data_IF_125464874543
#
_entry.id   IF_125464874543
#
_cell.length_a   1.000
_cell.length_b   1.000
_cell.length_c   1.000
_cell.angle_alpha   90.00
_cell.angle_beta   90.00
_cell.angle_gamma   90.00
#
_symmetry.space_group_name_H-M   'P 1'
#
loop_
_entity.id
_entity.type
_entity.pdbx_description
1 polymer ?
#
# COMPACT_ATOMS: atom_id res chain seq x y z
N UNK A 1 -7.95 4.18 11.30
CA UNK A 1 -8.31 3.34 10.02
C UNK A 1 -9.79 3.06 10.57
N UNK A 2 -10.07 2.66 12.22
CA UNK A 2 -11.25 1.90 12.31
C UNK A 2 -12.63 3.13 12.42
N UNK A 3 -12.55 4.19 12.44
CA UNK A 3 -13.23 5.41 12.77
C UNK A 3 -13.76 5.58 11.02
N UNK A 4 -12.79 5.86 10.58
CA UNK A 4 -13.29 5.80 9.16
C UNK A 4 -13.62 5.02 7.94
N UNK A 5 -13.87 3.54 8.66
CA UNK A 5 -14.99 2.67 8.31
C UNK A 5 -16.13 2.54 9.11
N UNK A 6 -16.34 3.75 9.77
CA UNK A 6 -17.75 3.55 10.60
C UNK A 6 -17.65 3.35 12.29
N UNK A 7 -16.70 2.74 12.63
CA UNK A 7 -16.25 2.73 14.39
C UNK A 7 -16.29 4.05 14.70
N UNK A 8 -16.41 3.73 16.46
CA UNK A 8 -16.42 5.17 17.15
C UNK A 8 -15.11 5.55 17.06
N UNK A 9 -15.08 6.49 17.70
CA UNK A 9 -13.86 7.38 17.78
C UNK A 9 -12.98 6.98 18.77
N UNK A 10 -13.57 6.36 19.81
CA UNK A 10 -12.37 5.75 20.78
C UNK A 10 -13.16 4.33 20.67
N UNK A 11 -12.54 3.54 20.18
CA UNK A 11 -12.80 2.09 19.70
C UNK A 11 -12.33 1.55 20.79
N UNK A 12 -12.64 -0.29 20.98
CA UNK A 12 -12.55 -0.86 22.43
C UNK A 12 -11.14 -1.39 22.18
N UNK A 13 -10.25 -1.06 23.18
CA UNK A 13 -8.63 -1.46 23.20
C UNK A 13 -8.58 -3.48 22.72
N UNK A 14 -9.46 -3.84 23.12
CA UNK A 14 -9.08 -5.29 22.76
C UNK A 14 -9.70 -5.59 20.82
N UNK A 15 -10.35 -4.89 20.93
CA UNK A 15 -11.05 -4.64 18.78
C UNK A 15 -9.56 -4.25 18.22
N UNK A 16 -9.12 -3.16 18.91
CA UNK A 16 -7.77 -2.53 18.28
C UNK A 16 -6.78 -3.35 18.27
N UNK A 17 -6.38 -4.01 19.89
CA UNK A 17 -5.00 -5.20 19.29
C UNK A 17 -5.61 -6.28 18.72
N UNK A 18 -6.85 -6.66 18.40
CA UNK A 18 -6.73 -8.10 17.21
C UNK A 18 -7.05 -7.54 16.14
N UNK A 19 -7.33 -6.60 15.74
CA UNK A 19 -7.14 -5.88 14.52
C UNK A 19 -5.95 -5.98 14.14
N UNK A 20 -4.71 -5.42 14.92
CA UNK A 20 -3.49 -5.64 14.81
C UNK A 20 -2.67 -7.08 14.57
N UNK A 21 -3.09 -7.98 15.11
CA UNK A 21 -2.97 -9.19 14.61
C UNK A 21 -3.09 -9.55 13.62
N UNK A 22 -4.41 -9.30 13.43
CA UNK A 22 -5.02 -9.40 12.03
C UNK A 22 -4.71 -8.50 10.30
N UNK A 23 -3.80 -7.97 10.88
CA UNK A 23 -3.05 -6.95 10.13
C UNK A 23 -1.81 -7.77 9.98
N UNK A 24 -1.15 -7.81 11.23
CA UNK A 24 -0.07 -8.27 11.01
C UNK A 24 0.50 -9.89 9.78
N UNK A 25 -0.67 -10.78 10.81
CA UNK A 25 -0.97 -11.60 9.86
C UNK A 25 -1.23 -12.02 8.61
N UNK A 26 -2.07 -10.71 8.30
CA UNK A 26 -2.53 -10.20 6.50
C UNK A 26 -0.89 -9.97 5.79
N UNK A 27 -0.13 -9.56 6.08
CA UNK A 27 0.84 -8.70 5.70
C UNK A 27 1.93 -9.81 5.33
N UNK A 28 2.42 -10.79 6.53
CA UNK A 28 3.02 -11.79 6.44
C UNK A 28 2.50 -12.83 5.36
N UNK A 29 1.49 -13.12 5.65
CA UNK A 29 0.45 -13.94 4.49
C UNK A 29 1.07 -13.45 3.17
N UNK A 30 0.62 -12.41 2.74
CA UNK A 30 0.95 -11.78 1.32
C UNK A 30 2.37 -11.39 1.30
N UNK A 31 3.09 -11.58 1.58
CA UNK A 31 4.34 -11.08 1.79
C UNK A 31 5.14 -12.58 1.52
N UNK A 32 4.93 -13.37 2.06
CA UNK A 32 5.34 -15.02 2.10
C UNK A 32 4.83 -15.32 0.27
N UNK A 33 3.56 -14.90 0.38
CA UNK A 33 3.01 -15.30 -1.20
C UNK A 33 3.83 -14.50 -2.34
N UNK A 34 3.86 -13.58 -2.33
CA UNK A 34 4.92 -12.91 -2.84
C UNK A 34 6.44 -13.33 -2.90
N UNK A 35 7.01 -13.21 -2.49
CA UNK A 35 8.21 -14.05 -2.13
C UNK A 35 8.09 -15.08 -2.99
N UNK A 36 7.61 -16.18 -3.01
CA UNK A 36 7.41 -17.33 -3.83
C UNK A 36 7.24 -17.03 -4.87
N UNK A 37 6.39 -16.21 -5.45
CA UNK A 37 6.46 -15.55 -6.89
C UNK A 37 7.65 -14.84 -7.62
N UNK A 38 8.26 -14.26 -6.83
CA UNK A 38 9.30 -13.54 -6.65
C UNK A 38 10.09 -14.55 -7.80
N UNK A 39 10.82 -13.52 -8.96
CA UNK A 39 12.35 -14.58 -10.01
C UNK A 39 13.52 -14.26 -8.61
N UNK A 40 13.46 -13.30 -7.98
CA UNK A 40 14.65 -12.91 -7.82
C UNK A 40 15.03 -12.71 -6.58
N UNK A 41 14.21 -13.14 -5.47
CA UNK A 41 14.38 -13.77 -4.01
C UNK A 41 14.05 -12.02 -3.31
N UNK A 42 13.46 -11.43 -4.13
CA UNK A 42 13.20 -9.76 -3.63
C UNK A 42 11.54 -9.23 -4.12
N UNK A 43 10.65 -9.39 -3.18
CA UNK A 43 9.32 -8.35 -3.80
C UNK A 43 9.76 -7.55 -4.16
N UNK A 44 8.78 -6.84 -5.62
CA UNK A 44 8.85 -6.21 -6.41
C UNK A 44 7.08 -5.92 -6.29
N UNK A 45 7.14 -4.80 -7.00
CA UNK A 45 5.88 -3.84 -6.87
C UNK A 45 4.72 -4.69 -7.80
N UNK A 46 5.22 -5.21 -8.90
CA UNK A 46 4.39 -6.41 -9.64
C UNK A 46 3.69 -7.34 -9.52
N UNK A 47 4.97 -7.71 -8.04
CA UNK A 47 4.49 -9.28 -7.62
C UNK A 47 3.25 -9.53 -6.23
N UNK A 48 2.95 -8.19 -5.81
CA UNK A 48 1.99 -7.96 -5.15
C UNK A 48 0.77 -7.71 -6.17
N UNK A 49 1.07 -6.86 -6.87
CA UNK A 49 -0.29 -6.29 -8.03
C UNK A 49 -0.63 -7.67 -8.82
N UNK A 50 0.44 -9.10 -9.51
CA UNK A 50 -0.12 -10.16 -9.72
C UNK A 50 -0.87 -10.74 -8.48
N UNK A 51 -0.76 -10.68 -7.33
CA UNK A 51 -1.29 -11.45 -6.22
C UNK A 51 -2.52 -10.54 -6.30
N UNK A 52 -2.96 -9.33 -6.08
CA UNK A 52 -4.36 -8.89 -6.26
C UNK A 52 -4.74 -9.22 -7.59
N UNK A 53 -4.16 -9.31 -8.57
CA UNK A 53 -5.25 -9.63 -10.16
C UNK A 53 -6.39 -9.64 -10.01
N UNK A 54 -7.19 -10.63 -8.99
CA UNK A 54 -8.36 -11.42 -9.29
C UNK A 54 -9.30 -10.25 -8.34
N UNK A 55 -8.75 -9.17 -7.51
CA UNK A 55 -9.60 -8.33 -6.73
C UNK A 55 -9.60 -7.00 -7.85
N UNK A 56 -10.71 -7.28 -8.55
CA UNK A 56 -9.99 -5.73 -9.58
C UNK A 56 -10.37 -4.84 -8.77
N UNK A 57 -11.22 -4.18 -7.38
CA UNK A 57 -11.55 -2.78 -7.00
C UNK A 57 -10.21 -2.83 -6.34
N UNK A 58 -9.94 -3.89 -5.75
CA UNK A 58 -8.01 -3.13 -4.83
C UNK A 58 -6.87 -3.48 -5.77
N UNK A 59 -6.93 -3.70 -7.16
CA UNK A 59 -6.13 -3.75 -8.25
C UNK A 59 -6.37 -2.55 -8.68
N UNK A 60 -7.26 -1.94 -9.35
CA UNK A 60 -7.39 -0.78 -9.94
C UNK A 60 -7.25 0.51 -8.98
N UNK A 61 -7.53 0.12 -7.18
CA UNK A 61 -6.93 1.15 -6.92
C UNK A 61 -5.38 1.55 -6.39
N UNK A 62 -4.70 0.20 -6.03
CA UNK A 62 -3.70 -0.05 -6.13
C UNK A 62 -2.50 1.13 -7.64
N UNK A 63 -3.25 0.91 -8.42
CA UNK A 63 -2.47 1.15 -9.66
C UNK A 63 -3.05 3.14 -9.92
N UNK A 64 -3.79 3.24 -9.70
CA UNK A 64 -4.52 5.11 -9.52
C UNK A 64 -3.46 5.77 -8.39
N UNK A 65 -3.52 5.10 -7.19
CA UNK A 65 -2.29 5.62 -6.02
C UNK A 65 -0.84 5.85 -6.63
N UNK A 66 -0.62 4.46 -7.12
CA UNK A 66 1.07 4.92 -8.05
C UNK A 66 1.40 5.46 -9.01
N UNK A 67 0.15 6.16 -9.76
CA UNK A 67 0.18 6.78 -10.85
C UNK A 67 -0.01 8.56 -10.35
N UNK A 68 -0.48 8.38 -9.29
CA UNK A 68 -0.63 9.72 -8.48
C UNK A 68 0.69 9.67 -7.83
N UNK A 69 1.13 9.10 -7.86
CA UNK A 69 2.08 9.44 -6.36
C UNK A 69 3.59 9.10 -7.52
N UNK A 70 3.84 8.84 -8.68
CA UNK A 70 4.32 9.53 -10.12
C UNK A 70 4.18 11.06 -10.09
N UNK A 71 3.18 11.29 -10.65
CA UNK A 71 3.00 12.75 -10.82
C UNK A 71 3.59 13.51 -9.64
N UNK A 72 2.99 13.22 -8.23
CA UNK A 72 3.81 13.94 -7.13
C UNK A 72 5.37 14.44 -7.46
N UNK A 73 6.12 12.99 -7.69
CA UNK A 73 7.13 12.88 -7.80
C UNK A 73 7.67 13.72 -8.84
N UNK A 74 7.06 13.60 -10.32
CA UNK A 74 7.10 14.55 -11.09
C UNK A 74 7.35 16.13 -10.54
N UNK A 75 6.28 16.34 -10.30
CA UNK A 75 5.69 17.55 -9.35
C UNK A 75 7.22 18.67 -9.21
N UNK A 76 7.52 17.27 -7.48
CA UNK A 76 8.57 17.79 -6.88
C UNK A 76 9.82 18.06 -7.22
N UNK A 77 10.45 17.25 -8.43
CA UNK A 77 11.76 17.04 -9.19
C UNK A 77 11.65 18.75 -10.08
N UNK A 78 9.90 18.86 -11.19
CA UNK A 78 10.28 20.18 -11.51
C UNK A 78 10.35 21.78 -10.64
N UNK A 79 10.27 21.56 -9.44
CA UNK A 79 9.57 22.36 -8.52
C UNK A 79 11.27 22.46 -7.83
N UNK A 80 12.25 21.75 -7.76
CA UNK A 80 13.76 21.84 -7.14
C UNK A 80 14.09 22.25 -8.00
N UNK A 81 14.25 21.84 -9.29
CA UNK A 81 15.14 22.17 -10.46
C UNK A 81 14.89 23.94 -10.63
N UNK A 82 13.78 24.00 -10.33
CA UNK A 82 13.32 25.66 -10.84
C UNK A 82 14.30 26.29 -9.87
N UNK A 83 14.29 25.96 -8.44
CA UNK A 83 14.72 26.47 -6.88
C UNK A 83 16.46 27.32 -7.09
N UNK A 84 17.14 25.70 -8.45
CA UNK A 84 18.70 25.89 -8.40
C UNK A 84 18.95 26.63 -9.62
N UNK A 85 18.07 27.45 -10.02
CA UNK A 85 18.10 28.41 -11.08
C UNK A 85 18.17 29.94 -10.63
N UNK A 86 17.77 30.35 -9.60
CA UNK A 86 17.89 31.64 -8.18
C UNK A 86 19.17 31.82 -7.55
#
# INVERSE_FOLDING_TARGET
>A
MMFGFGDDINPYTESVDILEDLVLQYITDMTLKAIEISKQGRIQVDDILYLLRRDTRKYTRVRELLMMNEELKKARKAFDTAKGFE
#
